data_IF_576181467236
#
_entry.id   IF_576181467236
#
_cell.length_a   1.000
_cell.length_b   1.000
_cell.length_c   1.000
_cell.angle_alpha   90.00
_cell.angle_beta   90.00
_cell.angle_gamma   90.00
#
_symmetry.space_group_name_H-M   'P 1'
#
loop_
_entity.id
_entity.type
_entity.pdbx_description
1 polymer ?
#
# COMPACT_ATOMS: atom_id res chain seq x y z
N UNK A 1 -9.06 19.47 11.04
CA UNK A 1 -8.44 20.48 9.40
C UNK A 1 -8.05 18.53 9.14
N UNK A 2 -7.60 18.14 9.45
CA UNK A 2 -7.30 16.37 8.74
C UNK A 2 -8.84 15.65 8.67
N UNK A 3 -9.29 15.58 10.50
CA UNK A 3 -10.36 15.08 10.37
C UNK A 3 -11.96 15.82 9.75
N UNK A 4 -11.80 16.73 9.18
CA UNK A 4 -12.41 17.24 8.45
C UNK A 4 -12.58 16.78 6.90
N UNK A 5 -11.03 16.86 6.20
CA UNK A 5 -10.56 15.91 5.11
C UNK A 5 -11.24 14.73 5.07
N UNK A 6 -11.05 13.76 6.36
CA UNK A 6 -11.52 12.43 5.93
C UNK A 6 -12.52 12.23 5.67
N UNK A 7 -13.79 13.18 6.55
CA UNK A 7 -15.10 13.28 6.78
C UNK A 7 -15.33 13.86 4.68
N UNK A 8 -14.77 14.66 4.28
CA UNK A 8 -14.94 15.10 3.21
C UNK A 8 -14.41 13.80 2.06
N UNK A 9 -14.11 12.56 2.62
CA UNK A 9 -13.73 11.35 1.86
C UNK A 9 -14.87 10.58 1.39
N UNK A 10 -15.61 10.56 2.35
CA UNK A 10 -17.01 9.89 2.49
C UNK A 10 -17.97 10.72 2.17
N UNK A 11 -18.11 11.88 1.30
CA UNK A 11 -19.05 12.58 1.07
C UNK A 11 -19.00 13.03 -0.94
N UNK A 12 -20.46 12.12 -0.78
CA UNK A 12 -20.95 11.85 -2.13
C UNK A 12 -20.79 13.34 -3.54
N UNK A 13 -21.52 14.67 -2.56
CA UNK A 13 -21.53 15.71 -3.13
C UNK A 13 -20.58 16.16 -3.32
N UNK A 14 -19.51 16.50 -2.24
CA UNK A 14 -18.32 16.58 -2.31
C UNK A 14 -17.29 15.91 -3.83
N UNK A 15 -17.69 14.72 -3.81
CA UNK A 15 -16.87 14.54 -4.79
C UNK A 15 -17.72 14.90 -6.45
N UNK A 16 -18.62 14.92 -6.60
CA UNK A 16 -19.26 15.56 -7.55
C UNK A 16 -18.80 17.17 -8.08
N UNK A 17 -18.97 17.32 -6.91
CA UNK A 17 -17.83 19.11 -7.24
C UNK A 17 -16.15 18.80 -8.01
N UNK A 18 -15.76 18.17 -7.03
CA UNK A 18 -14.16 17.64 -7.59
C UNK A 18 -13.57 17.23 -8.74
N UNK A 19 -14.73 15.84 -9.26
CA UNK A 19 -14.57 15.57 -10.30
C UNK A 19 -14.88 16.66 -11.71
N UNK A 20 -15.85 17.67 -11.52
CA UNK A 20 -16.23 18.28 -12.72
C UNK A 20 -15.20 19.50 -12.52
N UNK A 21 -13.84 19.97 -11.95
CA UNK A 21 -13.28 20.88 -11.54
C UNK A 21 -11.75 20.40 -12.69
N UNK A 22 -11.33 21.80 -13.30
CA UNK A 22 -10.57 21.25 -14.54
C UNK A 22 -9.61 21.17 -13.36
N UNK A 23 -8.86 22.84 -12.46
CA UNK A 23 -7.61 22.77 -12.15
C UNK A 23 -7.38 21.18 -10.99
N UNK A 24 -8.31 20.89 -10.45
CA UNK A 24 -8.30 19.47 -9.47
C UNK A 24 -7.45 18.39 -10.44
N UNK A 25 -8.02 17.84 -11.73
CA UNK A 25 -7.43 17.38 -12.70
C UNK A 25 -5.53 17.25 -12.77
N UNK A 26 -4.88 18.14 -12.69
CA UNK A 26 -3.48 18.23 -12.73
C UNK A 26 -2.73 17.32 -11.31
N UNK A 27 -3.41 18.22 -10.34
CA UNK A 27 -3.26 17.94 -8.76
C UNK A 27 -3.47 16.36 -8.72
N UNK A 28 -4.45 15.98 -8.92
CA UNK A 28 -4.82 14.14 -8.81
C UNK A 28 -3.41 13.58 -9.69
N UNK A 29 -3.39 13.70 -11.09
CA UNK A 29 -2.48 13.18 -11.51
C UNK A 29 -0.82 13.14 -11.35
N UNK A 30 -0.80 13.91 -10.19
CA UNK A 30 0.48 13.56 -9.23
C UNK A 30 0.40 12.42 -8.25
N UNK A 31 -0.42 11.73 -8.15
CA UNK A 31 -1.28 10.97 -6.31
C UNK A 31 -1.31 9.60 -7.00
N UNK A 32 -2.18 9.88 -8.78
CA UNK A 32 -2.65 9.04 -9.57
C UNK A 32 -2.48 8.59 -10.73
N UNK A 33 -1.95 7.49 -11.50
CA UNK A 33 -1.70 7.62 -12.71
C UNK A 33 -3.02 7.52 -13.49
N UNK A 34 -4.27 7.55 -13.27
CA UNK A 34 -5.24 7.70 -14.20
C UNK A 34 -6.44 7.11 -13.75
N UNK A 35 -7.32 6.90 -14.51
CA UNK A 35 -8.62 6.33 -14.46
C UNK A 35 -8.82 4.80 -15.19
N UNK A 36 -7.97 4.45 -15.86
CA UNK A 36 -7.88 2.92 -16.65
C UNK A 36 -6.44 2.57 -16.17
N UNK A 37 -6.21 0.89 -16.43
CA UNK A 37 -5.12 0.14 -16.14
C UNK A 37 -4.15 0.08 -17.42
N UNK A 38 -4.17 0.94 -18.87
CA UNK A 38 -3.68 1.33 -19.52
C UNK A 38 -2.65 2.29 -19.21
N UNK A 39 -3.21 3.43 -18.14
CA UNK A 39 -2.24 4.46 -17.32
C UNK A 39 -1.60 3.90 -16.45
N UNK A 40 -2.10 3.39 -15.95
CA UNK A 40 -1.42 2.43 -14.77
C UNK A 40 -0.25 2.02 -15.15
N UNK A 41 -0.32 0.59 -16.24
CA UNK A 41 1.02 0.47 -17.04
C UNK A 41 1.92 1.06 -17.49
N UNK A 42 1.68 2.31 -18.14
CA UNK A 42 2.44 3.19 -18.42
C UNK A 42 2.63 4.23 -17.35
N UNK A 43 2.07 4.58 -16.65
CA UNK A 43 2.62 4.86 -15.32
C UNK A 43 4.11 4.17 -14.97
N UNK A 44 4.07 3.01 -14.75
CA UNK A 44 4.91 2.11 -14.13
C UNK A 44 5.97 1.87 -14.74
N UNK A 45 5.90 2.00 -16.72
CA UNK A 45 6.66 1.51 -17.46
C UNK A 45 7.73 3.15 -17.39
N UNK A 46 7.30 4.61 -16.96
CA UNK A 46 7.51 5.50 -17.16
C UNK A 46 8.85 5.71 -16.08
N UNK A 47 7.94 4.96 -14.75
CA UNK A 47 8.88 4.57 -13.21
C UNK A 47 9.95 3.76 -13.75
N UNK A 48 9.94 2.62 -14.59
CA UNK A 48 11.23 1.84 -14.34
C UNK A 48 12.11 2.39 -15.18
N UNK A 49 12.15 3.01 -16.41
CA UNK A 49 12.94 4.13 -17.21
C UNK A 49 13.63 4.72 -16.10
N UNK A 50 13.01 5.18 -15.17
CA UNK A 50 13.59 6.13 -14.04
C UNK A 50 13.87 5.54 -12.94
N UNK A 51 14.18 4.06 -13.25
CA UNK A 51 15.04 3.00 -11.90
C UNK A 51 14.03 2.86 -11.05
N UNK A 52 12.99 2.63 -11.11
CA UNK A 52 12.08 2.49 -9.77
C UNK A 52 11.46 1.54 -10.15
N UNK A 53 11.25 0.52 -9.20
CA UNK A 53 10.33 -0.83 -9.46
C UNK A 53 8.94 -0.12 -8.91
N UNK A 54 7.38 -1.08 -9.33
CA UNK A 54 6.06 -0.65 -9.44
C UNK A 54 5.76 -1.34 -8.12
N UNK A 55 4.22 -1.23 -7.98
CA UNK A 55 2.95 -1.81 -7.29
C UNK A 55 1.99 -1.29 -8.11
N UNK A 56 1.15 -1.73 -8.83
CA UNK A 56 -0.35 -1.36 -9.23
C UNK A 56 -1.47 -1.73 -7.92
N UNK A 57 -2.24 -0.83 -7.88
CA UNK A 57 -3.25 -0.29 -6.89
C UNK A 57 -4.49 -0.42 -7.74
N UNK A 58 -5.47 -0.98 -7.87
CA UNK A 58 -6.97 -0.48 -8.30
C UNK A 58 -7.73 0.30 -7.07
N UNK A 59 -7.99 1.07 -7.31
CA UNK A 59 -8.89 1.79 -6.54
C UNK A 59 -10.52 1.66 -7.20
N UNK A 60 -10.72 1.02 -6.13
CA UNK A 60 -12.29 0.92 -6.02
C UNK A 60 -12.86 0.67 -4.70
N UNK A 61 -14.36 0.21 -4.74
CA UNK A 61 -15.46 0.20 -3.51
C UNK A 61 -15.44 -1.05 -3.27
N UNK A 62 -15.52 -1.02 -2.01
CA UNK A 62 -16.08 -2.42 -1.39
C UNK A 62 -17.67 -2.54 -2.07
N UNK A 63 -17.80 -3.85 -1.71
CA UNK A 63 -19.48 -3.55 -2.12
C UNK A 63 -19.59 -5.12 -1.73
N UNK A 64 -21.22 -5.37 -3.00
CA UNK A 64 -22.30 -6.74 -2.72
C UNK A 64 -21.09 -7.97 -3.75
N UNK A 65 -22.21 -8.97 -4.05
CA UNK A 65 -21.10 -10.18 -5.18
C UNK A 65 -20.80 -9.61 -6.25
N UNK A 66 -21.81 -8.55 -7.17
CA UNK A 66 -21.67 -7.92 -8.15
C UNK A 66 -20.57 -7.42 -8.11
N UNK A 67 -20.29 -6.25 -7.33
CA UNK A 67 -19.20 -5.04 -7.59
C UNK A 67 -17.58 -6.06 -7.33
N UNK A 68 -17.50 -7.29 -6.10
CA UNK A 68 -16.74 -8.23 -6.03
C UNK A 68 -16.16 -8.64 -7.40
N UNK A 69 -17.48 -9.30 -8.29
CA UNK A 69 -16.85 -10.18 -9.59
C UNK A 69 -16.17 -9.19 -10.28
N UNK A 70 -16.91 -7.91 -10.37
CA UNK A 70 -16.08 -6.99 -11.36
C UNK A 70 -14.80 -6.39 -11.03
N UNK A 71 -14.62 -6.18 -9.86
CA UNK A 71 -12.98 -6.02 -9.22
C UNK A 71 -12.29 -7.48 -9.64
N UNK A 72 -12.65 -8.22 -9.20
CA UNK A 72 -11.84 -9.13 -9.45
C UNK A 72 -11.38 -9.40 -10.70
N UNK A 73 -12.90 -9.55 -11.56
CA UNK A 73 -12.26 -9.35 -13.70
C UNK A 73 -11.06 -8.13 -13.54
N UNK A 74 -11.02 -7.45 -12.87
CA UNK A 74 -10.41 -6.23 -13.42
C UNK A 74 -8.97 -6.35 -12.85
N UNK A 75 -8.59 -6.97 -11.24
CA UNK A 75 -7.74 -7.57 -10.69
C UNK A 75 -7.25 -8.49 -12.15
N UNK A 76 -7.70 -9.56 -12.18
CA UNK A 76 -7.60 -10.45 -13.17
C UNK A 76 -6.93 -9.99 -14.09
N UNK A 77 -6.97 -9.28 -15.32
CA UNK A 77 -6.98 -8.27 -16.35
C UNK A 77 -5.61 -7.46 -15.82
N UNK A 78 -4.96 -7.15 -14.58
CA UNK A 78 -4.22 -6.41 -14.00
C UNK A 78 -2.80 -7.51 -13.77
N UNK A 79 -3.32 -8.37 -13.00
CA UNK A 79 -2.36 -9.05 -13.12
C UNK A 79 -1.98 -9.69 -14.77
N UNK A 80 -2.43 -10.00 -15.36
CA UNK A 80 -2.17 -10.73 -16.93
C UNK A 80 -1.43 -9.60 -17.88
N UNK A 81 -1.83 -8.02 -17.32
CA UNK A 81 -1.00 -7.20 -18.15
C UNK A 81 0.18 -6.60 -17.46
N UNK A 82 0.52 -7.50 -16.38
CA UNK A 82 1.62 -7.41 -15.55
C UNK A 82 2.83 -8.69 -15.85
N UNK A 83 2.22 -9.41 -16.93
CA UNK A 83 3.28 -11.25 -16.35
C UNK A 83 4.31 -10.16 -17.61
N UNK A 84 5.68 -11.39 -16.93
CA UNK A 84 6.99 -11.23 -17.41
C UNK A 84 7.56 -9.81 -17.10
N UNK A 85 6.83 -8.89 -16.29
CA UNK A 85 7.34 -8.00 -15.43
C UNK A 85 7.83 -7.73 -14.32
N UNK A 86 8.67 -8.54 -13.93
CA UNK A 86 9.39 -9.32 -12.67
C UNK A 86 9.54 -7.68 -11.48
N UNK A 87 9.74 -6.08 -11.99
CA UNK A 87 9.49 -5.37 -11.15
C UNK A 87 7.98 -4.74 -11.02
N UNK A 88 7.21 -5.16 -11.67
CA UNK A 88 5.79 -4.72 -11.57
C UNK A 88 4.76 -5.67 -10.96
N UNK A 89 4.33 -5.33 -9.46
CA UNK A 89 3.89 -6.63 -8.38
C UNK A 89 2.12 -5.62 -8.41
N UNK A 90 1.55 -6.40 -7.87
CA UNK A 90 -0.10 -5.89 -7.73
C UNK A 90 -0.23 -6.00 -5.90
N UNK A 91 -1.08 -4.78 -5.45
CA UNK A 91 -1.49 -4.69 -4.24
C UNK A 91 -3.27 -4.26 -4.84
N UNK A 92 -3.59 -5.04 -3.28
CA UNK A 92 -5.70 -6.19 -3.24
C UNK A 92 -6.19 -5.59 -2.06
N UNK A 93 -7.21 -5.01 -2.06
CA UNK A 93 -7.92 -4.79 -0.92
C UNK A 93 -8.81 -5.77 -0.71
N UNK A 94 -8.61 -6.31 0.68
CA UNK A 94 -9.94 -7.68 1.25
C UNK A 94 -11.29 -7.59 0.76
N UNK A 95 -11.26 -6.28 1.03
CA UNK A 95 -13.16 -5.66 0.67
C UNK A 95 -13.73 -6.04 -0.92
N UNK A 96 -12.72 -5.51 -1.55
CA UNK A 96 -12.86 -5.33 -2.66
C UNK A 96 -13.23 -7.25 -3.57
N UNK A 97 -12.47 -7.85 -2.70
CA UNK A 97 -12.36 -9.21 -3.26
C UNK A 97 -13.38 -9.77 -2.58
N UNK A 98 -13.82 -9.20 -1.92
CA UNK A 98 -15.20 -9.93 -1.09
C UNK A 98 -15.11 -9.82 -0.05
N UNK A 99 -14.41 -9.64 1.27
CA UNK A 99 -14.53 -9.38 2.78
C UNK A 99 -16.06 -8.50 2.85
N UNK A 100 -15.92 -8.03 2.70
CA UNK A 100 -17.23 -6.96 2.83
C UNK A 100 -18.54 -8.10 2.71
N UNK A 101 -18.30 -9.00 2.07
CA UNK A 101 -19.58 -9.82 1.80
C UNK A 101 -19.72 -11.35 2.64
N UNK A 102 -18.63 -12.01 2.18
CA UNK A 102 -17.93 -13.25 3.44
C UNK A 102 -16.88 -13.31 3.62
N UNK A 103 -16.63 -13.91 4.38
CA UNK A 103 -14.92 -14.39 4.47
C UNK A 103 -14.43 -15.55 4.07
N UNK A 104 -15.58 -16.08 3.47
CA UNK A 104 -15.77 -17.28 2.20
C UNK A 104 -15.61 -16.78 0.57
N UNK A 105 -16.41 -15.73 0.32
CA UNK A 105 -15.75 -15.19 -0.96
C UNK A 105 -14.67 -14.67 -0.87
N UNK A 106 -13.86 -13.80 0.44
CA UNK A 106 -12.64 -13.65 0.02
C UNK A 106 -10.96 -15.15 -0.11
N UNK A 107 -11.71 -15.47 0.45
CA UNK A 107 -10.72 -17.03 0.55
C UNK A 107 -10.76 -17.17 -0.90
N UNK A 108 -12.10 -17.36 -1.04
CA UNK A 108 -12.01 -18.32 -2.81
C UNK A 108 -11.32 -17.16 -3.61
N UNK A 109 -11.39 -16.11 -3.42
CA UNK A 109 -11.04 -14.98 -4.51
C UNK A 109 -9.92 -14.69 -3.92
N UNK A 110 -9.39 -15.09 -3.22
CA UNK A 110 -7.77 -14.57 -2.90
C UNK A 110 -6.96 -16.23 -3.64
N UNK A 111 -7.87 -16.59 -3.49
CA UNK A 111 -7.16 -17.94 -3.95
C UNK A 111 -6.98 -18.23 -5.58
N UNK A 112 -8.11 -17.61 -6.13
CA UNK A 112 -8.09 -17.82 -7.51
C UNK A 112 -6.75 -16.44 -7.92
N UNK A 113 -6.80 -15.47 -7.16
CA UNK A 113 -6.27 -14.41 -7.56
C UNK A 113 -4.63 -14.16 -7.52
N UNK A 114 -4.21 -15.57 -6.32
CA UNK A 114 -2.76 -16.17 -6.16
C UNK A 114 -2.65 -16.96 -6.86
N UNK A 115 -3.15 -17.52 -7.44
CA UNK A 115 -2.98 -19.12 -8.45
C UNK A 115 -2.70 -18.17 -9.86
N UNK A 116 -3.50 -17.16 -10.14
CA UNK A 116 -3.09 -16.74 -11.39
C UNK A 116 -1.28 -15.85 -11.46
N UNK A 117 -1.35 -14.57 -9.89
CA UNK A 117 -0.07 -14.85 -9.73
C UNK A 117 0.99 -15.35 -10.23
N UNK A 118 1.19 -16.62 -9.33
CA UNK A 118 2.08 -17.91 -9.77
C UNK A 118 2.07 -17.71 -11.37
N UNK A 119 0.96 -18.32 -12.17
CA UNK A 119 1.24 -18.36 -13.66
C UNK A 119 1.73 -17.66 -14.18
N UNK A 120 1.34 -16.07 -13.80
CA UNK A 120 2.15 -15.00 -14.02
C UNK A 120 3.22 -14.24 -13.84
N UNK A 121 3.87 -15.07 -12.87
CA UNK A 121 4.94 -14.37 -12.16
C UNK A 121 5.02 -13.57 -11.30
N UNK A 122 3.80 -12.87 -11.31
CA UNK A 122 3.43 -11.04 -10.47
C UNK A 122 3.37 -11.74 -9.14
N UNK A 123 3.86 -10.88 -8.00
CA UNK A 123 3.76 -11.22 -6.66
C UNK A 123 2.86 -10.28 -6.53
N UNK A 124 1.75 -10.64 -5.63
CA UNK A 124 0.94 -10.34 -4.56
C UNK A 124 0.66 -9.38 -3.22
N UNK A 125 0.26 -8.53 -3.13
CA UNK A 125 -0.34 -8.03 -1.66
C UNK A 125 -0.94 -7.61 -0.50
N UNK A 126 -1.45 -8.14 0.12
CA UNK A 126 -2.78 -8.08 0.33
C UNK A 126 -2.91 -6.89 1.32
N UNK A 127 -3.55 -5.64 1.14
CA UNK A 127 -3.45 -4.56 1.66
C UNK A 127 -4.36 -4.84 3.33
N UNK A 128 -3.76 -4.29 4.16
CA UNK A 128 -4.27 -4.12 5.41
C UNK A 128 -5.06 -3.06 5.99
N UNK A 129 -6.80 -2.96 5.94
CA UNK A 129 -8.08 -2.37 6.06
C UNK A 129 -7.94 -2.08 7.63
N UNK A 130 -9.13 -1.24 7.89
CA UNK A 130 -9.35 -1.00 9.39
C UNK A 130 -9.22 -2.04 10.19
N UNK A 131 -9.36 -1.61 11.37
CA UNK A 131 -9.15 -2.72 12.38
C UNK A 131 -10.55 -3.74 12.28
N UNK A 132 -11.19 -3.82 11.98
CA UNK A 132 -12.34 -4.54 11.72
C UNK A 132 -12.02 -5.67 10.96
N UNK A 133 -11.62 -5.65 10.21
CA UNK A 133 -11.34 -6.59 8.81
C UNK A 133 -10.03 -7.44 8.97
N UNK A 134 -9.21 -7.21 10.02
CA UNK A 134 -8.06 -7.47 10.49
C UNK A 134 -7.97 -9.40 10.71
N UNK A 135 -8.71 -9.24 11.26
CA UNK A 135 -8.48 -11.09 12.08
C UNK A 135 -9.25 -11.87 11.20
N UNK A 136 -9.76 -11.62 10.51
CA UNK A 136 -10.52 -12.22 8.70
C UNK A 136 -9.42 -11.93 7.76
N UNK A 137 -8.70 -11.03 7.66
CA UNK A 137 -7.70 -10.69 6.54
C UNK A 137 -6.39 -11.78 6.95
N UNK A 138 -5.74 -11.60 8.05
CA UNK A 138 -4.95 -12.34 8.26
C UNK A 138 -5.61 -14.08 8.69
N UNK A 139 -6.32 -14.18 9.04
CA UNK A 139 -6.81 -15.65 9.08
C UNK A 139 -6.92 -16.42 7.60
N UNK A 140 -7.65 -15.55 6.45
CA UNK A 140 -7.71 -15.86 4.96
C UNK A 140 -6.61 -15.74 4.30
N UNK A 141 -5.26 -14.78 4.60
CA UNK A 141 -3.84 -14.64 4.60
C UNK A 141 -3.06 -16.21 4.99
N UNK A 142 -3.38 -16.89 5.93
CA UNK A 142 -2.81 -17.75 6.27
C UNK A 142 -3.44 -19.28 6.24
N UNK A 143 -4.64 -18.93 5.52
CA UNK A 143 -5.28 -20.35 4.87
C UNK A 143 -4.86 -20.80 3.32
N UNK A 144 -4.62 -19.97 2.35
CA UNK A 144 -4.14 -19.80 1.15
C UNK A 144 -2.96 -20.68 0.96
N UNK A 145 -1.62 -19.87 1.17
CA UNK A 145 -0.20 -20.41 1.17
C UNK A 145 0.48 -19.12 1.28
N UNK A 146 1.36 -20.04 2.64
CA UNK A 146 2.36 -18.36 2.86
C UNK A 146 3.88 -18.75 2.07
N UNK A 147 3.96 -17.92 0.65
CA UNK A 147 5.95 -18.12 0.19
C UNK A 147 5.61 -16.61 0.13
N UNK A 148 6.82 -16.20 -0.70
CA UNK A 148 7.19 -14.79 -0.72
C UNK A 148 6.10 -14.34 -2.40
N UNK A 149 5.59 -15.04 -2.61
CA UNK A 149 4.85 -14.42 -3.71
C UNK A 149 3.07 -13.63 -3.44
N UNK A 150 3.19 -14.32 -2.24
CA UNK A 150 2.01 -13.85 -1.60
C UNK A 150 2.31 -12.93 -0.40
N UNK A 151 1.86 -11.57 -0.57
CA UNK A 151 2.62 -10.13 0.49
C UNK A 151 1.09 -10.35 1.78
N UNK A 152 1.55 -9.61 2.94
CA UNK A 152 0.34 -8.89 3.52
C UNK A 152 0.55 -7.73 4.20
N UNK A 153 -0.07 -6.90 4.40
CA UNK A 153 0.63 -5.54 4.72
C UNK A 153 0.05 -5.91 7.04
N UNK A 154 0.75 -4.49 7.30
CA UNK A 154 0.74 -4.65 8.59
C UNK A 154 0.71 -3.23 9.13
N UNK A 155 0.32 -2.88 9.80
CA UNK A 155 0.15 -1.23 10.47
C UNK A 155 0.88 -1.47 11.95
N UNK A 156 1.85 -0.34 12.09
CA UNK A 156 2.95 -0.20 13.16
C UNK A 156 1.85 0.74 14.11
N UNK A 157 1.22 1.29 13.65
CA UNK A 157 0.31 2.55 14.85
C UNK A 157 -0.27 1.24 15.84
N UNK A 158 -1.06 -0.05 15.27
CA UNK A 158 -1.68 -0.65 16.00
C UNK A 158 -0.68 -1.54 17.08
N UNK A 159 -1.52 -1.85 18.77
CA UNK A 159 -0.52 -2.04 19.50
C UNK A 159 -0.55 -3.91 19.31
N UNK A 160 -1.68 -4.41 18.41
CA UNK A 160 -1.48 -6.08 18.51
C UNK A 160 -0.35 -6.00 17.38
N UNK A 161 0.10 -5.36 16.49
CA UNK A 161 0.75 -5.78 15.40
C UNK A 161 2.11 -6.32 15.50
N UNK A 162 2.54 -6.21 16.87
CA UNK A 162 3.76 -6.96 17.36
C UNK A 162 3.94 -8.23 17.30
N UNK A 163 2.23 -8.70 17.55
CA UNK A 163 2.56 -9.90 18.16
C UNK A 163 1.87 -10.80 16.40
N UNK A 164 0.87 -9.82 15.77
CA UNK A 164 0.55 -10.48 14.47
C UNK A 164 2.03 -10.72 14.01
N UNK A 165 2.92 -9.81 13.31
CA UNK A 165 4.07 -10.04 12.96
C UNK A 165 4.92 -11.34 12.93
N UNK A 166 5.22 -11.33 14.51
CA UNK A 166 5.75 -12.35 15.53
C UNK A 166 5.35 -13.88 15.04
N UNK A 167 3.58 -13.85 14.74
CA UNK A 167 2.63 -15.15 14.44
C UNK A 167 3.28 -15.81 13.02
N UNK A 168 3.77 -14.70 11.71
CA UNK A 168 3.65 -14.94 10.95
C UNK A 168 5.27 -14.77 10.47
N UNK A 169 6.27 -14.80 11.35
CA UNK A 169 7.90 -14.97 10.73
C UNK A 169 8.15 -16.47 10.51
N UNK A 170 7.59 -17.12 11.38
CA UNK A 170 7.82 -18.80 11.44
C UNK A 170 8.39 -19.66 9.84
N UNK A 171 7.35 -18.97 9.14
CA UNK A 171 7.32 -19.88 7.68
C UNK A 171 7.96 -18.94 6.73
N UNK A 172 8.38 -17.42 7.04
CA UNK A 172 9.11 -17.04 6.10
C UNK A 172 8.12 -16.14 5.22
N UNK A 173 7.55 -15.12 5.81
CA UNK A 173 6.86 -14.31 4.99
C UNK A 173 7.04 -12.69 4.64
N UNK A 174 6.56 -12.26 3.21
CA UNK A 174 6.76 -11.48 2.64
C UNK A 174 5.44 -10.23 3.17
N UNK A 175 5.97 -9.36 3.80
CA UNK A 175 5.51 -8.39 4.77
C UNK A 175 5.46 -6.56 4.59
N UNK A 176 5.10 -6.07 4.52
CA UNK A 176 4.80 -4.62 3.96
C UNK A 176 4.42 -4.33 5.76
N UNK A 177 5.49 -3.19 6.23
CA UNK A 177 5.04 -2.51 7.50
C UNK A 177 4.79 -1.27 6.91
N UNK A 178 3.52 -0.74 7.29
CA UNK A 178 3.78 1.07 6.71
C UNK A 178 3.22 1.73 8.62
N UNK A 179 2.71 2.71 8.78
CA UNK A 179 2.39 3.32 9.98
C UNK A 179 0.67 2.72 10.01
N UNK A 180 0.07 2.76 9.33
CA UNK A 180 -1.54 3.16 9.16
C UNK A 180 -2.18 4.42 8.85
N UNK A 181 -3.23 3.86 8.17
CA UNK A 181 -4.03 4.89 7.85
C UNK A 181 -5.03 5.20 7.68
N UNK A 182 -5.89 4.35 8.98
CA UNK A 182 -7.66 4.84 9.55
C UNK A 182 -7.18 5.40 10.84
N UNK A 183 -8.27 5.81 11.01
CA UNK A 183 -8.85 6.71 12.21
C UNK A 183 -9.45 5.32 13.40
N UNK A 184 -8.01 4.46 13.96
CA UNK A 184 -8.39 4.00 15.08
C UNK A 184 -8.67 4.73 16.61
N UNK A 185 -9.19 3.87 17.31
CA UNK A 185 -9.22 4.26 18.96
C UNK A 185 -8.00 4.55 19.88
N UNK A 186 -7.58 5.07 20.52
CA UNK A 186 -6.72 5.05 21.41
C UNK A 186 -6.32 3.65 21.99
N UNK A 187 -7.71 2.84 22.25
CA UNK A 187 -7.62 1.21 22.81
C UNK A 187 -6.90 0.48 21.65
N UNK A 188 -6.98 0.72 20.65
CA UNK A 188 -6.47 -0.48 19.43
C UNK A 188 -4.76 0.10 19.06
N UNK A 189 -4.37 1.35 19.03
CA UNK A 189 -4.05 2.42 18.08
C UNK A 189 -3.02 3.40 19.04
N UNK A 190 -1.74 3.41 18.90
CA UNK A 190 -0.88 4.57 18.98
C UNK A 190 -1.55 5.50 18.48
N UNK A 191 -1.18 7.34 19.27
CA UNK A 191 -2.06 8.37 18.83
C UNK A 191 -0.73 8.58 18.67
N UNK A 192 0.37 8.99 19.23
CA UNK A 192 1.51 10.03 19.25
C UNK A 192 2.15 9.39 18.21
N UNK A 193 2.84 10.37 17.46
CA UNK A 193 4.20 10.01 16.24
C UNK A 193 5.08 9.35 16.60
N UNK A 194 5.55 9.49 17.98
CA UNK A 194 6.31 9.14 18.75
C UNK A 194 6.51 7.60 18.70
N UNK A 195 5.11 7.15 19.02
CA UNK A 195 4.68 5.97 19.73
C UNK A 195 4.79 5.13 18.41
N UNK A 196 4.35 5.59 17.41
CA UNK A 196 4.04 4.69 16.21
C UNK A 196 5.54 4.89 15.56
N UNK A 197 6.47 6.16 15.69
CA UNK A 197 7.64 5.73 15.13
C UNK A 197 8.28 4.56 15.63
N UNK A 198 8.55 4.56 17.19
CA UNK A 198 8.98 3.65 17.79
C UNK A 198 8.63 1.77 17.48
N UNK A 199 6.96 2.23 17.91
CA UNK A 199 6.43 0.87 17.03
C UNK A 199 7.02 0.34 15.55
N UNK A 200 7.06 1.25 14.88
CA UNK A 200 7.68 1.21 13.47
C UNK A 200 9.07 0.60 13.49
N UNK A 201 9.87 1.18 14.05
CA UNK A 201 11.61 0.72 14.02
C UNK A 201 11.35 -0.30 14.72
N UNK A 202 10.60 -0.74 16.07
CA UNK A 202 10.42 -1.98 16.87
C UNK A 202 10.32 -3.42 15.71
N UNK A 203 9.35 -3.18 15.04
CA UNK A 203 8.49 -3.95 14.27
C UNK A 203 10.08 -4.08 12.87
N UNK A 204 10.89 -3.00 12.47
CA UNK A 204 11.47 -3.13 11.54
C UNK A 204 12.89 -4.39 12.34
N UNK A 205 13.21 -4.25 13.28
CA UNK A 205 14.64 -4.63 13.95
C UNK A 205 13.93 -5.57 13.81
N UNK A 206 12.95 -6.11 14.61
CA UNK A 206 12.19 -7.85 15.11
C UNK A 206 11.99 -8.84 13.18
N UNK A 207 11.84 -7.58 12.05
CA UNK A 207 11.84 -8.46 10.81
C UNK A 207 13.17 -8.51 10.12
N UNK A 208 13.97 -7.51 10.27
CA UNK A 208 15.13 -7.33 10.05
C UNK A 208 16.13 -8.30 10.94
N UNK A 209 15.87 -8.92 12.10
CA UNK A 209 16.71 -9.81 12.88
C UNK A 209 15.79 -11.06 12.52
N UNK A 210 15.17 -11.74 13.15
CA UNK A 210 14.19 -13.07 13.21
C UNK A 210 13.72 -13.57 12.02
N UNK A 211 12.84 -12.68 11.48
CA UNK A 211 12.13 -12.46 10.09
C UNK A 211 12.83 -13.25 9.01
N UNK A 212 14.40 -12.26 8.63
CA UNK A 212 15.50 -12.37 7.64
C UNK A 212 16.13 -14.29 7.59
N UNK A 213 16.32 -14.17 9.16
CA UNK A 213 16.48 -15.71 9.62
C UNK A 213 15.86 -16.58 9.24
N UNK A 214 14.06 -16.49 8.92
CA UNK A 214 13.09 -17.27 8.76
C UNK A 214 12.81 -17.00 7.10
N UNK A 215 13.50 -16.78 6.52
CA UNK A 215 13.51 -16.36 4.95
C UNK A 215 12.48 -15.51 4.64
N UNK A 216 11.68 -14.69 5.25
CA UNK A 216 11.15 -13.32 5.16
C UNK A 216 11.55 -12.46 4.16
N UNK A 217 11.00 -11.46 3.59
CA UNK A 217 11.26 -10.29 2.68
C UNK A 217 10.48 -9.18 3.49
N UNK A 218 10.70 -8.35 4.35
CA UNK A 218 10.24 -6.78 5.12
C UNK A 218 10.55 -5.98 3.50
N UNK A 219 9.49 -5.57 3.59
CA UNK A 219 8.62 -4.31 2.44
C UNK A 219 8.38 -2.81 3.44
N UNK A 220 9.12 -1.81 3.75
CA UNK A 220 9.14 -1.06 4.57
C UNK A 220 8.53 0.48 3.61
N UNK A 221 7.16 0.88 3.47
CA UNK A 221 6.41 1.73 3.11
C UNK A 221 6.28 2.77 4.04
N UNK A 222 7.25 3.66 4.11
CA UNK A 222 7.00 5.38 4.43
C UNK A 222 7.97 6.13 3.77
N UNK A 223 7.22 7.36 4.04
CA UNK A 223 7.45 8.41 3.37
C UNK A 223 8.46 9.47 4.78
N UNK A 224 8.49 8.79 5.79
CA UNK A 224 9.36 9.65 6.59
C UNK A 224 10.99 9.51 6.47
N UNK A 225 11.35 10.63 6.74
CA UNK A 225 13.23 10.12 6.39
C UNK A 225 13.78 9.90 7.28
N UNK A 226 13.55 10.18 8.38
CA UNK A 226 13.57 9.63 9.96
C UNK A 226 13.76 8.28 10.14
N UNK A 227 12.33 7.63 9.66
CA UNK A 227 12.35 5.65 9.74
C UNK A 227 12.67 5.28 8.71
N UNK A 228 13.52 6.08 7.22
CA UNK A 228 14.33 5.59 6.45
C UNK A 228 15.59 5.68 6.85
N UNK A 229 16.38 6.51 8.12
CA UNK A 229 16.91 6.56 8.30
C UNK A 229 17.86 5.64 9.17
N UNK A 230 16.55 5.33 10.60
CA UNK A 230 16.89 4.41 11.36
C UNK A 230 16.64 2.75 11.04
N UNK A 231 16.21 2.55 9.61
CA UNK A 231 15.95 0.87 9.04
C UNK A 231 17.34 0.96 8.65
N UNK A 232 17.75 2.08 7.72
CA UNK A 232 19.49 1.90 6.85
C UNK A 232 20.35 1.38 7.94
N UNK A 233 19.88 2.54 9.09
CA UNK A 233 21.31 2.27 10.23
C UNK A 233 21.10 0.56 10.61
N UNK A 234 19.90 -0.10 11.17
CA UNK A 234 19.78 -1.21 11.47
C UNK A 234 20.59 -1.77 9.94
N UNK A 235 19.81 -1.39 8.96
CA UNK A 235 20.69 -2.76 8.16
C UNK A 235 21.89 -3.10 7.85
N UNK A 236 22.63 -1.50 7.85
CA UNK A 236 24.24 -1.47 7.54
C UNK A 236 24.70 -2.00 9.66
N UNK A 237 24.31 -1.58 10.36
CA UNK A 237 24.90 -2.44 11.32
C UNK A 237 24.75 -3.95 11.26
N UNK A 238 24.10 -4.69 10.84
CA UNK A 238 23.78 -6.15 10.75
C UNK A 238 24.34 -6.25 9.19
N UNK A 239 24.92 -5.48 8.52
CA UNK A 239 25.76 -6.31 6.86
C UNK A 239 24.32 -6.64 6.38
N UNK A 240 23.10 -6.31 6.51
CA UNK A 240 22.39 -7.23 5.57
C UNK A 240 21.97 -6.73 4.53
N UNK A 241 22.19 -7.22 3.50
CA UNK A 241 22.23 -7.22 2.05
C UNK A 241 21.18 -6.86 1.29
N UNK A 242 21.59 -5.76 0.30
CA UNK A 242 20.25 -4.57 0.23
C UNK A 242 19.31 -5.42 -0.55
N UNK A 243 19.34 -6.95 -1.01
CA UNK A 243 18.46 -7.36 -2.04
C UNK A 243 17.76 -8.60 -1.09
N UNK A 244 17.90 -8.45 0.20
CA UNK A 244 16.81 -8.83 1.47
C UNK A 244 15.50 -8.12 1.68
N UNK A 245 15.65 -6.81 1.53
CA UNK A 245 14.21 -5.83 1.82
C UNK A 245 14.38 -4.95 0.74
N UNK A 246 12.93 -3.86 0.60
CA UNK A 246 12.99 -2.81 -0.17
C UNK A 246 12.49 -2.15 0.97
N UNK A 247 12.50 -0.48 0.27
CA UNK A 247 11.78 0.70 0.62
C UNK A 247 10.16 0.42 -0.50
N UNK A 248 9.07 1.20 0.15
CA UNK A 248 8.29 1.49 -0.54
C UNK A 248 7.26 2.81 -0.25
N UNK A 249 7.23 3.02 -1.70
CA UNK A 249 6.22 5.30 -1.47
C UNK A 249 5.75 5.10 -2.64
N UNK A 250 4.78 5.70 -1.85
CA UNK A 250 3.13 6.02 -2.53
C UNK A 250 3.63 7.11 -3.97
N UNK A 251 2.88 6.30 -5.28
CA UNK A 251 3.13 7.66 -6.34
C UNK A 251 3.02 9.23 -6.09
N UNK A 252 4.51 10.02 -6.43
CA UNK A 252 3.97 11.34 -6.36
C UNK A 252 4.54 12.35 -4.76
N UNK A 253 4.48 11.28 -4.07
CA UNK A 253 4.66 11.45 -2.68
C UNK A 253 5.90 11.71 -2.51
N UNK A 254 6.87 13.23 -1.94
CA UNK A 254 8.13 12.83 -1.50
C UNK A 254 9.41 12.36 -2.49
N UNK A 255 8.97 12.63 -3.56
CA UNK A 255 9.78 12.38 -4.23
C UNK A 255 11.63 12.48 -4.78
N UNK A 256 11.73 13.89 -3.94
CA UNK A 256 13.29 13.58 -3.77
C UNK A 256 13.51 13.04 -2.72
N UNK A 257 13.13 12.20 -1.24
CA UNK A 257 13.40 11.23 -0.82
C UNK A 257 13.22 10.10 -1.88
N UNK A 258 12.58 9.60 -2.75
CA UNK A 258 11.97 8.73 -3.51
C UNK A 258 13.49 8.68 -4.43
N UNK A 259 13.99 9.74 -5.26
CA UNK A 259 15.53 9.94 -5.70
C UNK A 259 16.82 9.51 -4.62
N UNK A 260 16.28 10.15 -3.65
CA UNK A 260 17.95 9.66 -3.13
C UNK A 260 17.91 8.08 -2.49
N UNK A 261 16.92 7.62 -2.30
CA UNK A 261 16.57 6.03 -1.95
C UNK A 261 17.70 5.53 -2.95
N UNK A 262 17.20 5.51 -4.14
CA UNK A 262 17.20 5.31 -5.41
C UNK A 262 18.86 5.00 -5.59
N UNK A 263 19.45 6.62 -5.82
CA UNK A 263 20.83 6.83 -6.03
C UNK A 263 21.96 6.51 -4.95
N UNK A 264 21.41 6.49 -3.74
CA UNK A 264 22.11 5.70 -2.79
C UNK A 264 22.26 4.25 -2.91
N UNK A 265 21.67 3.45 -4.29
CA UNK A 265 21.75 2.08 -4.40
C UNK A 265 20.58 1.20 -3.67
N UNK A 266 20.05 1.63 -2.85
CA UNK A 266 18.70 0.92 -2.22
C UNK A 266 17.61 0.82 -2.94
N UNK A 267 16.85 -0.32 -2.83
CA UNK A 267 15.48 -0.72 -3.76
C UNK A 267 14.46 -0.39 -3.13
N UNK A 268 13.51 0.81 -4.09
CA UNK A 268 12.64 1.04 -3.89
C UNK A 268 11.80 0.89 -4.70
N UNK A 269 10.34 0.21 -4.18
CA UNK A 269 9.18 0.21 -4.95
C UNK A 269 7.88 1.38 -4.68
N UNK A 270 7.16 1.46 -6.32
CA UNK A 270 6.65 2.75 -6.04
C UNK A 270 5.34 2.61 -6.42
N UNK A 271 4.03 2.43 -5.54
CA UNK A 271 2.67 2.30 -5.46
C UNK A 271 2.17 3.14 -5.98
N UNK A 272 1.65 2.62 -7.00
CA UNK A 272 0.67 3.11 -8.23
C UNK A 272 -0.64 3.06 -8.02
N UNK A 273 -1.57 4.29 -7.74
CA UNK A 273 -3.34 3.92 -7.53
C UNK A 273 -3.50 4.53 -9.25
N UNK A 274 -4.89 3.54 -9.48
CA UNK A 274 -5.04 4.23 -10.60
C UNK A 274 -6.80 3.32 -10.40
N UNK A 275 -7.65 4.11 -11.87
CA UNK A 275 -9.12 3.84 -10.78
C UNK A 275 -10.07 4.83 -11.42
N UNK A 276 -11.32 4.61 -11.52
CA UNK A 276 -12.32 5.81 -11.15
C UNK A 276 -12.39 6.24 -10.23
N UNK A 277 -12.65 5.15 -9.10
CA UNK A 277 -12.99 5.41 -7.61
C UNK A 277 -11.78 6.27 -6.84
N UNK A 278 -11.22 7.00 -7.48
CA UNK A 278 -9.58 7.81 -7.06
C UNK A 278 -9.91 8.94 -6.03
N UNK A 279 -11.17 9.30 -5.44
CA UNK A 279 -11.61 10.60 -4.79
C UNK A 279 -11.40 10.54 -3.29
N UNK A 280 -11.93 9.68 -2.75
CA UNK A 280 -11.64 8.76 -1.28
C UNK A 280 -10.48 8.63 -1.15
N UNK A 281 -9.22 8.22 -1.99
CA UNK A 281 -7.93 7.92 -2.01
C UNK A 281 -7.39 9.21 -2.07
N UNK A 282 -7.67 10.05 -2.91
CA UNK A 282 -7.07 11.46 -3.16
C UNK A 282 -7.31 12.52 -1.57
N UNK A 283 -8.69 12.32 -0.93
CA UNK A 283 -8.86 13.04 -0.13
C UNK A 283 -7.87 12.66 0.93
N UNK A 284 -7.83 11.49 1.35
CA UNK A 284 -6.95 10.98 2.52
C UNK A 284 -5.06 11.21 2.33
N UNK A 285 -5.08 11.42 1.02
CA UNK A 285 -3.49 11.63 0.77
C UNK A 285 -3.26 13.36 0.78
N UNK A 286 -4.79 14.43 0.82
CA UNK A 286 -4.51 15.93 1.08
C UNK A 286 -4.53 15.99 2.68
N UNK A 287 -4.91 15.26 3.37
CA UNK A 287 -5.69 15.17 4.91
C UNK A 287 -3.96 14.41 5.57
N UNK A 288 -2.91 14.13 4.99
CA UNK A 288 -1.57 13.78 6.00
C UNK A 288 -0.93 14.66 5.25
N UNK A 289 -0.83 15.66 5.26
CA UNK A 289 0.25 16.67 5.13
C UNK A 289 -0.44 18.22 4.88
N UNK A 290 -0.38 18.89 5.71
CA UNK A 290 -0.37 20.36 5.33
C UNK A 290 -0.21 21.01 3.80
N UNK A 291 1.55 20.66 3.06
CA UNK A 291 2.10 21.05 2.37
C UNK A 291 0.94 20.39 1.08
N UNK A 292 0.55 19.28 1.39
CA UNK A 292 -0.50 18.37 0.24
C UNK A 292 -1.36 19.77 -0.14
N UNK A 293 -2.43 20.12 0.75
CA UNK A 293 -3.55 20.53 1.04
C UNK A 293 -3.06 22.36 0.52
N UNK A 294 -1.91 22.96 0.77
CA UNK A 294 -1.20 23.99 0.38
C UNK A 294 -1.13 24.20 -1.20
N UNK A 295 -0.81 23.37 -1.81
CA UNK A 295 -0.36 22.65 -2.97
C UNK A 295 -2.27 22.68 -3.55
N UNK A 296 -2.88 22.01 -3.32
CA UNK A 296 -4.13 21.97 -3.36
C UNK A 296 -5.04 23.50 -3.67
N UNK A 297 -5.04 23.87 -3.03
CA UNK A 297 -5.81 25.30 -2.09
C UNK A 297 -4.97 26.53 -3.08
N UNK A 298 -3.61 26.48 -3.38
CA UNK A 298 -3.44 27.36 -4.76
C UNK A 298 -3.12 27.00 -5.97
N UNK A 299 -3.45 25.18 -5.97
CA UNK A 299 -4.29 24.93 -7.60
C UNK A 299 -5.76 25.35 -7.86
N UNK A 300 -6.36 25.39 -6.43
CA UNK A 300 -7.70 25.63 -6.84
C UNK A 300 -8.08 27.20 -6.76
N UNK A 301 -7.30 28.03 -6.15
CA UNK A 301 -7.51 29.53 -5.86
C UNK A 301 -6.34 30.61 -6.31
N UNK A 302 -5.20 30.04 -6.77
CA UNK A 302 -4.32 30.50 -7.17
C UNK A 302 -4.54 30.72 -9.14
N UNK A 303 -4.64 32.06 -9.68
CA UNK A 303 -4.41 31.93 -10.53
C UNK A 303 -2.93 32.52 -10.90
#
# INVERSE_FOLDING_TARGET
>A
MRNFLIYLSESKSAESFFRGFVPTKKVIKRFIAGDTLEQGIQAAKNLRVAGFDAILDLLGESGDEEKTKIALSEIISMIQACENEEDLWVGLKPTQLGLSVSKDLFEKNLMKVYKKGLDKKVKITVDMEDSKTIDDTLSVFNSVKQDLNLGICLQAYLKRTNNDLNNLLGNGVRARICKGAYNEPPEFAFQSKDDINNSYIGLARLFLGKGLDSGGYPEFATHDPFIVDEVLSIVKKNNISKNKFEFQMLYGVNTPLQRKIIENGWNLRIYIPFGKSWYPYFMRRLAERPANLAFFIRAIFGR
#
